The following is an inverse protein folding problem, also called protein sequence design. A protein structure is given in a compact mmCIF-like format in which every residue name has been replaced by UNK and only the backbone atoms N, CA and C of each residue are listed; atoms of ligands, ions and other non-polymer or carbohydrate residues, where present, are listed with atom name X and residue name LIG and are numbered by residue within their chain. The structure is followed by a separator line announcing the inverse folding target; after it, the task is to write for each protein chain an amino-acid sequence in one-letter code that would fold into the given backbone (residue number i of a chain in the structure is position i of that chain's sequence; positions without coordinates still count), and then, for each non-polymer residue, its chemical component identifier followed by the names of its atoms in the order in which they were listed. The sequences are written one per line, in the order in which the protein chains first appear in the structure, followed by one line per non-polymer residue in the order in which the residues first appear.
data_IF_541756608540
#
_entry.id   IF_541756608540
#
_cell.length_a   1.000
_cell.length_b   1.000
_cell.length_c   1.000
_cell.angle_alpha   90.00
_cell.angle_beta   90.00
_cell.angle_gamma   90.00
#
_symmetry.space_group_name_H-M   'P 1'
#
loop_
_entity.id
_entity.type
_entity.pdbx_description
1 polymer ?
#
# COMPACT_ATOMS: atom_id res chain seq x y z
N UNK A 1 -12.81 1.17 -1.83
CA UNK A 1 -14.03 2.08 -1.58
C UNK A 1 -15.06 1.06 -0.70
N UNK A 2 -16.22 1.85 -0.27
CA UNK A 2 -17.12 0.69 0.08
C UNK A 2 -18.55 1.08 -0.84
N UNK A 3 -18.15 -0.30 -1.20
CA UNK A 3 -19.42 -0.16 -2.49
C UNK A 3 -21.16 -0.21 -2.23
N UNK A 4 -22.07 -0.04 -2.99
CA UNK A 4 -23.42 0.20 -2.35
C UNK A 4 -23.79 -1.02 -2.50
N UNK A 5 -24.35 -1.26 -1.12
CA UNK A 5 -24.60 -2.84 -0.55
C UNK A 5 -23.57 -2.97 0.40
N UNK A 6 -22.66 -3.23 0.70
CA UNK A 6 -21.93 -3.26 1.59
C UNK A 6 -21.91 -2.50 3.03
N UNK A 7 -22.22 -3.48 3.79
CA UNK A 7 -22.80 -2.87 4.99
C UNK A 7 -21.71 -2.72 6.48
N UNK A 8 -20.78 -3.95 5.71
CA UNK A 8 -19.61 -3.96 6.92
C UNK A 8 -18.10 -3.27 6.40
N UNK A 9 -17.92 -1.80 6.91
CA UNK A 9 -16.63 -0.97 6.46
C UNK A 9 -15.26 -2.38 6.35
N UNK A 10 -15.07 -2.93 7.42
CA UNK A 10 -14.32 -4.02 7.37
C UNK A 10 -14.17 -4.73 6.46
N UNK A 11 -15.05 -5.64 5.91
CA UNK A 11 -14.76 -6.26 4.67
C UNK A 11 -15.15 -5.49 3.46
N UNK A 12 -15.22 -4.45 3.49
CA UNK A 12 -14.20 -3.73 2.34
C UNK A 12 -12.76 -3.39 2.27
N UNK A 13 -12.51 -3.07 3.65
CA UNK A 13 -10.95 -2.93 3.56
C UNK A 13 -10.03 -4.44 3.55
N UNK A 14 -11.12 -5.81 3.70
CA UNK A 14 -10.32 -6.76 3.55
C UNK A 14 -10.52 -7.13 1.57
N UNK A 15 -11.49 -6.58 1.26
CA UNK A 15 -11.70 -6.82 -0.23
C UNK A 15 -10.88 -5.94 -0.94
N UNK A 16 -10.53 -4.73 0.23
CA UNK A 16 -9.55 -3.67 -1.27
C UNK A 16 -8.36 -4.13 -1.32
N UNK A 17 -7.87 -4.26 0.34
CA UNK A 17 -6.19 -5.13 0.01
C UNK A 17 -5.85 -6.67 -0.98
N UNK A 18 -6.96 -7.18 -0.91
CA UNK A 18 -6.72 -8.44 -1.82
C UNK A 18 -6.94 -7.99 -2.90
N UNK A 19 -7.74 -7.24 -3.89
CA UNK A 19 -7.91 -6.51 -5.18
C UNK A 19 -6.53 -5.70 -5.43
N UNK A 20 -5.86 -5.20 -4.82
CA UNK A 20 -4.77 -4.53 -4.89
C UNK A 20 -3.48 -4.95 -4.78
N UNK A 21 -3.72 -6.05 -4.15
CA UNK A 21 -2.44 -6.47 -3.19
C UNK A 21 -2.33 -8.10 -3.58
N UNK A 22 -3.15 -8.71 -3.47
CA UNK A 22 -3.78 -10.30 -3.26
C UNK A 22 -3.47 -10.84 -1.91
N UNK A 23 -3.26 -9.99 -1.01
CA UNK A 23 -3.24 -10.50 0.30
C UNK A 23 -4.35 -10.79 0.98
N UNK A 24 -4.74 -11.90 1.17
CA UNK A 24 -5.39 -12.01 2.40
C UNK A 24 -5.64 -12.19 3.95
N UNK A 25 -6.85 -10.98 3.92
CA UNK A 25 -6.99 -10.78 5.72
C UNK A 25 -8.07 -11.62 5.72
N UNK A 26 -8.59 -11.61 7.11
CA UNK A 26 -9.90 -11.92 7.76
C UNK A 26 -10.54 -10.41 8.19
N UNK A 27 -11.09 -10.12 7.63
CA UNK A 27 -12.15 -9.06 7.88
C UNK A 27 -12.12 -8.86 9.37
N UNK A 28 -13.20 -10.26 10.14
CA UNK A 28 -13.27 -9.59 12.00
C UNK A 28 -11.86 -9.74 12.30
N UNK A 29 -10.88 -9.99 11.98
CA UNK A 29 -9.23 -9.51 12.27
C UNK A 29 -8.87 -8.09 12.28
N UNK A 30 -9.60 -7.17 11.66
CA UNK A 30 -9.30 -5.90 11.13
C UNK A 30 -9.68 -4.49 12.73
N UNK A 31 -8.61 -3.89 13.13
CA UNK A 31 -8.86 -3.18 13.96
C UNK A 31 -9.00 -2.03 13.41
N UNK A 32 -9.88 -1.14 13.83
CA UNK A 32 -9.92 0.41 13.08
C UNK A 32 -9.01 1.22 14.15
N UNK A 33 -8.47 1.57 13.54
CA UNK A 33 -7.07 2.77 14.16
C UNK A 33 -7.21 3.92 13.87
N UNK A 34 -7.93 4.07 12.83
CA UNK A 34 -8.63 5.69 12.56
C UNK A 34 -9.34 6.37 12.11
N UNK A 35 -9.88 7.63 11.78
CA UNK A 35 -10.56 7.79 10.83
C UNK A 35 -10.28 9.09 10.22
N UNK A 36 -10.11 9.24 8.95
CA UNK A 36 -9.50 10.80 8.27
C UNK A 36 -9.74 11.70 7.12
N UNK A 37 -10.86 12.25 6.94
CA UNK A 37 -11.09 13.12 6.53
C UNK A 37 -10.41 13.53 5.59
N UNK A 38 -10.48 13.34 3.67
CA UNK A 38 -9.90 13.87 2.94
C UNK A 38 -10.95 14.57 1.65
N UNK A 39 -10.42 15.77 1.35
CA UNK A 39 -10.68 16.44 0.80
C UNK A 39 -10.11 16.73 -0.87
N UNK A 40 -10.19 16.47 -2.10
CA UNK A 40 -9.55 16.57 -3.30
C UNK A 40 -10.61 17.53 -4.53
N UNK A 41 -10.25 18.57 -3.53
CA UNK A 41 -10.42 20.14 -3.99
C UNK A 41 -10.16 19.78 -6.07
N UNK A 42 -9.28 19.21 -6.52
CA UNK A 42 -10.14 18.80 -7.95
C UNK A 42 -11.19 18.54 -8.87
N UNK A 43 -11.94 17.41 -7.78
CA UNK A 43 -12.93 17.11 -7.97
C UNK A 43 -14.19 17.27 -7.46
N UNK A 44 -13.72 18.64 -6.35
CA UNK A 44 -15.40 18.87 -5.28
C UNK A 44 -15.03 17.21 -4.26
N UNK A 45 -14.23 16.56 -4.03
CA UNK A 45 -15.00 15.31 -3.74
C UNK A 45 -14.66 15.40 -2.11
N UNK A 46 -15.17 14.65 -1.05
CA UNK A 46 -15.05 14.43 0.51
C UNK A 46 -15.24 12.98 0.41
N UNK A 47 -14.00 12.95 1.05
CA UNK A 47 -14.45 11.46 1.58
C UNK A 47 -14.11 11.08 3.37
N UNK A 48 -14.54 9.79 3.65
CA UNK A 48 -13.70 9.73 5.21
C UNK A 48 -13.54 8.23 4.64
N UNK A 49 -11.99 8.26 4.91
CA UNK A 49 -11.56 6.90 5.00
C UNK A 49 -11.18 6.56 6.52
N UNK A 50 -11.65 4.97 6.19
CA UNK A 50 -11.46 4.80 7.74
C UNK A 50 -10.30 3.59 7.36
N UNK A 51 -9.37 3.76 8.71
CA UNK A 51 -7.69 2.94 8.25
C UNK A 51 -7.90 2.25 9.56
N UNK A 52 -7.27 0.74 8.87
CA UNK A 52 -7.72 -0.42 9.80
C UNK A 52 -6.29 -1.33 9.55
N UNK A 53 -6.04 -1.66 10.60
CA UNK A 53 -4.60 -2.58 11.22
C UNK A 53 -5.12 -3.89 11.35
N UNK A 54 -4.50 -4.67 10.84
CA UNK A 54 -4.77 -6.35 10.80
C UNK A 54 -3.38 -6.96 10.91
N UNK A 55 -3.05 -8.57 11.28
CA UNK A 55 -2.44 -8.89 11.01
C UNK A 55 -1.93 -9.92 9.32
N UNK A 56 -1.40 -10.09 8.31
CA UNK A 56 -1.02 -10.28 7.39
C UNK A 56 -0.62 -12.05 7.93
N UNK A 57 -1.21 -13.33 7.42
CA UNK A 57 -0.97 -14.71 7.80
C UNK A 57 0.21 -15.33 7.09
N UNK A 58 0.93 -14.32 5.96
CA UNK A 58 2.07 -14.26 5.25
C UNK A 58 3.23 -14.31 6.11
N UNK A 59 4.56 -14.57 5.88
CA UNK A 59 5.70 -14.55 6.14
C UNK A 59 5.93 -13.14 5.11
N UNK A 60 6.96 -12.47 4.90
CA UNK A 60 7.12 -11.24 3.80
C UNK A 60 7.23 -12.04 2.50
N UNK A 61 7.23 -13.18 2.21
CA UNK A 61 8.00 -13.80 1.15
C UNK A 61 6.35 -14.30 0.40
N UNK A 62 5.17 -14.02 1.11
CA UNK A 62 3.55 -13.94 0.39
C UNK A 62 3.92 -13.46 -0.48
N UNK A 63 4.13 -13.96 -2.28
CA UNK A 63 4.42 -13.01 -3.07
C UNK A 63 3.39 -11.71 -3.49
N UNK A 64 3.32 -10.76 -3.62
CA UNK A 64 2.66 -9.54 -3.84
C UNK A 64 1.69 -9.55 -4.89
N UNK A 65 0.54 -9.66 -5.41
CA UNK A 65 -0.38 -9.33 -6.66
C UNK A 65 -0.54 -8.42 -6.83
N UNK A 66 0.09 -7.37 -7.24
CA UNK A 66 -0.52 -6.07 -7.61
C UNK A 66 -1.15 -5.97 -8.61
N UNK A 67 -2.15 -5.19 -8.54
CA UNK A 67 -3.36 -4.61 -9.72
C UNK A 67 -3.00 -3.36 -10.20
N UNK A 68 -2.07 -3.50 -11.36
CA UNK A 68 -1.15 -2.69 -12.35
C UNK A 68 -2.25 -1.22 -12.67
N UNK A 69 -3.97 -1.61 -13.06
CA UNK A 69 -4.69 -0.41 -12.83
C UNK A 69 -4.81 0.59 -11.32
N UNK A 70 -4.23 0.39 -10.59
CA UNK A 70 -4.66 0.73 -8.66
C UNK A 70 -3.44 0.79 -8.55
N UNK A 71 -2.22 -0.13 -8.38
CA UNK A 71 -1.17 0.20 -7.79
C UNK A 71 -0.23 -0.01 -8.11
N UNK A 72 0.23 0.97 -8.32
CA UNK A 72 1.98 1.33 -9.27
C UNK A 72 3.22 0.06 -8.47
N UNK A 73 3.29 0.58 -7.25
CA UNK A 73 3.92 -0.26 -6.27
C UNK A 73 4.03 -0.18 -4.84
N UNK A 74 4.13 -0.75 -3.65
CA UNK A 74 4.18 -1.59 -2.49
C UNK A 74 5.00 -2.11 -2.23
N UNK A 75 5.50 -2.08 -0.46
CA UNK A 75 6.67 -2.30 0.02
C UNK A 75 6.11 -2.65 1.41
N UNK A 76 6.82 -3.35 2.09
CA UNK A 76 7.08 -3.80 3.05
C UNK A 76 8.07 -3.48 3.97
N UNK A 77 7.40 -2.35 4.92
CA UNK A 77 8.69 -1.52 5.77
C UNK A 77 8.64 -1.63 7.04
N UNK A 78 9.87 -1.24 7.85
CA UNK A 78 10.03 -1.76 9.02
C UNK A 78 9.20 -0.56 9.71
N UNK A 79 9.34 -0.78 11.22
CA UNK A 79 8.69 0.13 12.60
C UNK A 79 9.59 1.20 12.05
N UNK A 80 10.89 1.33 11.86
CA UNK A 80 12.24 2.50 11.87
C UNK A 80 11.47 3.22 10.93
N UNK A 81 11.45 2.79 9.53
CA UNK A 81 11.28 3.19 8.25
C UNK A 81 9.95 3.69 8.15
N UNK A 82 8.68 3.34 9.34
CA UNK A 82 7.72 3.57 9.00
C UNK A 82 7.91 5.15 10.37
N UNK A 83 8.48 5.18 10.93
CA UNK A 83 8.46 6.49 11.96
C UNK A 83 9.35 7.67 10.94
N UNK A 84 10.06 7.45 10.02
CA UNK A 84 10.29 8.40 9.12
C UNK A 84 9.83 8.79 8.11
N UNK A 85 8.99 7.76 8.07
CA UNK A 85 7.54 8.08 6.96
C UNK A 85 6.76 8.64 7.36
N UNK A 86 6.53 8.97 8.73
CA UNK A 86 5.39 9.75 9.66
C UNK A 86 5.20 10.69 9.52
N UNK A 87 6.60 11.31 9.59
CA UNK A 87 6.80 12.64 9.62
C UNK A 87 6.80 13.52 8.42
N UNK A 88 6.61 14.69 8.51
CA UNK A 88 5.95 15.66 7.33
C UNK A 88 7.39 16.25 7.13
N UNK A 89 8.14 16.81 7.27
CA UNK A 89 9.52 16.86 6.96
C UNK A 89 10.17 15.43 5.90
N UNK A 90 10.59 16.16 5.17
CA UNK A 90 11.51 15.26 4.29
C UNK A 90 12.89 14.59 4.74
N UNK A 91 12.89 13.45 5.72
CA UNK A 91 14.10 12.86 6.13
C UNK A 91 15.63 12.74 5.54
N UNK A 92 16.30 13.17 6.55
CA UNK A 92 17.93 13.21 5.49
C UNK A 92 18.40 11.70 5.49
N UNK A 93 18.02 11.38 4.94
CA UNK A 93 18.01 10.10 4.28
C UNK A 93 18.31 9.43 3.05
N UNK A 94 19.38 9.93 2.48
CA UNK A 94 19.98 9.75 1.19
C UNK A 94 20.41 8.15 1.24
N UNK A 95 20.78 7.71 1.91
CA UNK A 95 21.46 6.59 2.05
C UNK A 95 20.05 5.26 2.58
N UNK A 96 18.99 5.22 3.04
CA UNK A 96 17.92 4.87 3.50
C UNK A 96 17.68 3.70 2.25
N UNK A 97 17.50 2.87 1.76
CA UNK A 97 17.04 2.41 0.47
C UNK A 97 15.70 1.22 1.17
N UNK A 98 14.59 1.05 0.35
CA UNK A 98 13.56 0.23 1.20
C UNK A 98 13.28 -0.31 -0.31
N UNK A 99 12.92 -1.86 -0.70
CA UNK A 99 12.48 -2.71 -0.94
C UNK A 99 11.03 -2.71 -1.65
N UNK A 100 10.72 -2.26 -2.82
CA UNK A 100 9.86 -1.86 -3.43
C UNK A 100 9.10 -2.86 -4.50
N UNK A 101 7.83 -3.50 -4.28
CA UNK A 101 7.41 -4.31 -5.47
C UNK A 101 7.13 -3.22 -6.42
N UNK A 102 7.38 -3.34 -7.82
CA UNK A 102 6.59 -2.19 -9.14
C UNK A 102 6.87 -2.99 -10.34
N UNK A 103 5.55 -2.20 -10.78
CA UNK A 103 5.96 -3.07 -12.35
C UNK A 103 7.13 -2.05 -13.21
N UNK A 104 7.12 -2.94 -14.10
CA UNK A 104 8.30 -2.39 -14.66
C UNK A 104 7.70 -2.91 -16.32
N UNK A 105 8.27 -1.99 -17.16
CA UNK A 105 7.83 -2.23 -18.49
C UNK A 105 9.26 -2.97 -19.18
N UNK A 106 8.75 -4.37 -19.47
CA UNK A 106 9.70 -5.03 -20.08
C UNK A 106 9.64 -4.06 -21.66
N UNK A 107 11.06 -3.46 -21.78
CA UNK A 107 11.71 -3.29 -23.28
C UNK A 107 12.07 -4.16 -24.10
N UNK A 108 11.45 -4.45 -24.60
CA UNK A 108 11.15 -5.76 -26.16
C UNK A 108 12.43 -6.50 -26.29
N UNK A 109 12.49 -7.93 -25.47
CA UNK A 109 13.29 -8.86 -26.08
C UNK A 109 13.94 -9.87 -24.79
N UNK A 110 12.97 -10.66 -24.62
CA UNK A 110 12.79 -12.22 -24.17
C UNK A 110 11.46 -12.80 -23.19
N UNK A 111 10.97 -13.09 -24.29
CA UNK A 111 9.67 -14.06 -23.89
C UNK A 111 9.81 -14.64 -22.47
N UNK A 112 10.08 -15.36 -21.51
CA UNK A 112 9.71 -16.64 -20.53
C UNK A 112 8.15 -16.79 -21.12
N UNK A 113 7.65 -18.39 -21.04
CA UNK A 113 6.70 -18.80 -21.66
C UNK A 113 5.44 -18.35 -19.98
N UNK A 114 5.61 -18.29 -19.11
CA UNK A 114 5.35 -17.86 -17.60
C UNK A 114 4.34 -16.79 -17.44
N UNK A 115 4.68 -15.37 -18.78
CA UNK A 115 4.30 -14.18 -18.90
C UNK A 115 3.47 -14.18 -19.72
N UNK A 116 2.33 -14.87 -19.58
CA UNK A 116 1.12 -15.50 -21.30
C UNK A 116 -0.03 -15.02 -20.41
N UNK A 117 -0.11 -14.04 -19.53
CA UNK A 117 -1.79 -13.76 -18.89
C UNK A 117 -1.96 -12.47 -19.46
N UNK A 118 -2.70 -12.43 -20.62
CA UNK A 118 -3.66 -11.49 -21.10
C UNK A 118 -2.93 -9.66 -21.34
N UNK A 119 -2.21 -9.74 -22.58
CA UNK A 119 -1.24 -8.60 -23.24
C UNK A 119 -0.87 -7.80 -22.56
N UNK A 120 -0.41 -8.01 -20.87
CA UNK A 120 0.13 -6.77 -20.18
C UNK A 120 1.43 -7.09 -19.85
N UNK A 121 2.23 -6.15 -21.06
CA UNK A 121 3.74 -6.64 -21.23
C UNK A 121 4.67 -5.99 -19.95
N UNK A 122 3.80 -6.42 -18.12
CA UNK A 122 4.57 -5.64 -17.30
C UNK A 122 5.08 -6.43 -16.18
N UNK A 123 5.98 -7.04 -15.95
CA UNK A 123 6.37 -7.93 -14.83
C UNK A 123 7.13 -7.02 -13.65
N UNK A 124 5.72 -7.80 -12.53
CA UNK A 124 6.62 -7.25 -11.17
C UNK A 124 7.65 -7.85 -10.78
N UNK A 125 8.84 -6.55 -10.48
CA UNK A 125 10.07 -6.80 -10.09
C UNK A 125 10.20 -5.93 -8.83
N UNK A 126 11.08 -6.75 -7.80
CA UNK A 126 11.57 -5.75 -6.66
C UNK A 126 12.77 -4.62 -7.20
N UNK A 127 12.34 -3.63 -6.59
CA UNK A 127 13.72 -2.36 -6.94
C UNK A 127 14.19 -1.75 -5.56
N UNK A 128 15.26 -1.06 -5.29
CA UNK A 128 15.33 -0.66 -4.20
C UNK A 128 14.99 1.06 -4.45
N UNK A 129 14.34 1.41 -4.01
CA UNK A 129 14.36 2.95 -3.96
C UNK A 129 14.53 3.85 -2.29
N UNK A 130 15.06 4.76 -2.93
CA UNK A 130 15.52 5.37 -1.35
C UNK A 130 14.52 5.90 -1.08
N UNK A 131 14.70 6.33 0.26
CA UNK A 131 13.53 6.31 1.42
C UNK A 131 12.87 8.10 1.23
N UNK A 132 13.54 8.95 0.29
CA UNK A 132 12.74 10.30 0.66
C UNK A 132 12.09 9.89 -1.48
N UNK A 133 12.15 8.97 -1.94
CA UNK A 133 11.14 8.79 -2.74
C UNK A 133 9.73 8.44 -3.05
N UNK A 134 9.75 7.44 -1.45
CA UNK A 134 8.63 7.44 -0.70
C UNK A 134 8.05 7.91 -0.01
N UNK A 135 8.69 8.60 0.38
CA UNK A 135 8.34 9.67 1.41
C UNK A 135 7.44 11.03 0.74
N UNK A 136 8.09 11.36 -0.55
CA UNK A 136 7.68 12.21 -1.90
C UNK A 136 6.10 11.52 -2.03
N UNK A 137 6.43 10.30 -2.45
CA UNK A 137 5.13 9.64 -2.72
C UNK A 137 3.91 9.68 -2.27
N UNK A 138 3.98 9.32 -0.72
CA UNK A 138 3.11 9.58 0.32
C UNK A 138 1.74 11.08 0.01
N UNK A 139 0.57 10.52 0.46
CA UNK A 139 0.19 11.45 0.88
C UNK A 139 -0.25 11.72 2.44
N UNK A 140 -1.03 12.81 3.09
CA UNK A 140 -1.30 13.18 4.46
C UNK A 140 -1.99 11.97 5.05
N UNK A 141 -2.69 11.36 4.35
CA UNK A 141 -3.85 10.33 4.84
C UNK A 141 -2.91 9.14 5.14
N UNK A 142 -1.75 8.65 4.13
CA UNK A 142 -1.47 8.43 4.39
C UNK A 142 -0.18 7.88 5.62
N UNK A 143 0.68 9.40 5.73
CA UNK A 143 0.91 9.55 6.92
C UNK A 143 0.54 9.34 8.26
N UNK A 144 -1.09 10.13 8.52
CA UNK A 144 -1.70 9.75 9.24
C UNK A 144 -1.99 8.29 10.11
N UNK A 145 -2.02 7.66 8.68
CA UNK A 145 -2.72 5.79 8.93
C UNK A 145 -1.11 5.20 9.69
N UNK A 146 0.21 5.46 9.21
CA UNK A 146 1.19 5.27 9.95
C UNK A 146 1.34 5.49 11.40
N UNK A 147 0.88 7.25 11.09
CA UNK A 147 0.79 7.23 12.84
C UNK A 147 -0.13 7.11 14.14
N UNK A 148 -1.25 6.32 13.14
CA UNK A 148 -1.56 5.34 14.03
C UNK A 148 -1.36 4.13 14.50
N UNK A 149 -1.32 3.45 13.47
CA UNK A 149 -0.35 2.30 13.22
C UNK A 149 0.91 1.84 14.63
N UNK A 150 1.57 3.10 14.11
CA UNK A 150 2.99 3.27 15.50
C UNK A 150 2.13 3.55 16.89
N UNK A 151 0.91 4.19 17.11
CA UNK A 151 0.44 4.36 18.01
C UNK A 151 -0.45 3.49 19.47
N UNK A 152 -0.45 2.44 18.09
CA UNK A 152 -0.70 0.86 18.56
C UNK A 152 -0.04 -0.30 18.83
N UNK A 153 1.50 0.25 18.96
CA UNK A 153 2.66 -0.12 19.47
C UNK A 153 3.16 0.37 20.65
N UNK A 154 2.54 1.07 21.04
CA UNK A 154 3.13 1.78 22.45
C UNK A 154 1.95 1.21 23.27
N UNK A 155 1.33 0.52 23.25
CA UNK A 155 0.36 -0.48 24.60
C UNK A 155 0.71 -1.72 24.42
#
# INVERSE_FOLDING_TARGET
QIDPGEHAPEAAAARELREETGQLVDSKSLQLIGVWQAHVATSLRQYIMMIYKGTSPGTKETALHLEPSEVRSAAWISTDVARILSESKSPDCAKVHVPVHTFVEEKRGVFTAETRQKGNKRALRERSLPLHEIHRSLADGHRFGIRMWLATKKN
#
